data_IF_339186812012
#
_entry.id   IF_339186812012
#
_cell.length_a   1.000
_cell.length_b   1.000
_cell.length_c   1.000
_cell.angle_alpha   90.00
_cell.angle_beta   90.00
_cell.angle_gamma   90.00
#
_symmetry.space_group_name_H-M   'P 1'
#
loop_
_entity.id
_entity.type
_entity.pdbx_description
1 polymer ?
#
# COMPACT_ATOMS: atom_id res chain seq x y z
N UNK A 1 20.90 60.98 1.49
CA UNK A 1 22.02 62.19 1.53
C UNK A 1 20.93 62.85 1.26
N UNK A 2 20.64 63.70 2.03
CA UNK A 2 20.05 65.00 2.36
C UNK A 2 20.82 65.62 3.94
N UNK A 3 21.70 66.07 3.84
CA UNK A 3 22.44 66.67 5.30
C UNK A 3 23.53 64.92 5.74
N UNK A 4 23.84 64.18 5.50
CA UNK A 4 25.27 64.38 6.03
C UNK A 4 25.64 63.89 7.58
N UNK A 5 24.67 63.47 7.68
CA UNK A 5 24.86 62.60 9.35
C UNK A 5 24.39 61.33 9.38
N UNK A 6 25.11 60.69 9.85
CA UNK A 6 24.49 59.04 10.02
C UNK A 6 23.39 59.21 11.26
N UNK A 7 22.35 59.02 11.04
CA UNK A 7 20.81 58.94 11.81
C UNK A 7 20.75 57.48 12.23
N UNK A 8 21.35 57.06 13.75
CA UNK A 8 21.42 55.79 13.96
C UNK A 8 19.54 55.02 14.16
N UNK A 9 19.47 54.05 13.47
CA UNK A 9 18.43 53.33 13.28
C UNK A 9 17.86 53.17 14.82
N UNK A 10 17.03 53.74 15.84
CA UNK A 10 16.04 53.11 17.55
C UNK A 10 15.61 51.79 16.51
N UNK A 11 15.91 50.38 17.10
CA UNK A 11 15.43 49.88 17.35
C UNK A 11 13.63 49.97 17.73
N UNK A 12 12.46 50.00 16.90
CA UNK A 12 11.57 49.90 17.50
C UNK A 12 11.17 48.95 18.02
N UNK A 13 10.72 48.68 19.46
CA UNK A 13 10.73 47.76 20.41
C UNK A 13 10.48 46.79 20.00
N UNK A 14 10.81 45.55 20.60
CA UNK A 14 10.53 43.99 20.49
C UNK A 14 8.88 43.98 20.97
N UNK A 15 8.33 43.77 20.00
CA UNK A 15 6.67 43.24 20.56
C UNK A 15 6.45 42.56 22.28
N UNK A 16 6.14 43.06 23.07
CA UNK A 16 5.69 42.33 24.11
C UNK A 16 4.34 41.19 23.88
N UNK A 17 4.48 39.56 23.99
CA UNK A 17 3.51 39.34 23.58
C UNK A 17 2.71 39.64 25.42
N UNK A 18 1.52 40.03 24.92
CA UNK A 18 0.37 40.44 25.94
C UNK A 18 -0.02 38.95 26.23
N UNK A 19 -0.32 38.21 25.07
CA UNK A 19 -1.18 36.92 25.41
C UNK A 19 -0.90 35.64 24.70
N UNK A 20 -0.30 34.58 25.72
CA UNK A 20 0.10 33.24 24.64
C UNK A 20 -0.82 32.82 23.47
N UNK A 21 -0.24 32.82 22.15
CA UNK A 21 -1.06 31.76 21.74
C UNK A 21 -2.16 30.52 21.93
N UNK A 22 -2.99 30.75 22.18
CA UNK A 22 -4.17 29.08 22.51
C UNK A 22 -3.93 28.31 21.08
N UNK A 23 -3.58 27.42 21.30
CA UNK A 23 -4.03 26.00 20.32
C UNK A 23 -5.16 26.25 19.73
N UNK A 24 -5.37 26.56 18.72
CA UNK A 24 -6.50 26.69 17.69
C UNK A 24 -6.83 25.25 17.20
N UNK A 25 -7.51 24.46 17.91
CA UNK A 25 -7.29 23.20 17.26
C UNK A 25 -9.26 23.42 16.32
N UNK A 26 -8.32 23.31 15.17
CA UNK A 26 -9.94 23.79 13.86
C UNK A 26 -10.46 22.35 13.86
N UNK A 27 -11.23 22.16 14.45
CA UNK A 27 -12.27 20.76 14.42
C UNK A 27 -13.10 21.04 12.92
N UNK A 28 -12.83 20.56 12.04
CA UNK A 28 -13.22 20.63 10.72
C UNK A 28 -14.56 19.30 11.13
N UNK A 29 -15.51 20.32 11.63
CA UNK A 29 -17.03 19.13 12.18
C UNK A 29 -17.87 18.78 10.60
N UNK A 30 -18.08 17.82 9.99
CA UNK A 30 -19.01 17.60 9.08
C UNK A 30 -20.30 16.94 10.00
N UNK A 31 -21.43 17.88 10.01
CA UNK A 31 -22.60 17.65 10.58
C UNK A 31 -22.95 15.92 10.71
N UNK A 32 -22.25 14.49 10.36
CA UNK A 32 -22.52 13.45 9.73
C UNK A 32 -21.57 12.85 10.95
N UNK A 33 -21.39 12.44 12.21
CA UNK A 33 -21.04 11.32 12.97
C UNK A 33 -21.91 10.09 12.34
N UNK A 34 -21.66 9.21 11.67
CA UNK A 34 -22.17 8.15 11.30
C UNK A 34 -22.29 7.09 12.56
N UNK A 35 -22.88 6.18 12.59
CA UNK A 35 -23.42 5.11 13.89
C UNK A 35 -21.58 4.56 13.87
N UNK A 36 -21.50 4.30 14.66
CA UNK A 36 -20.03 3.56 15.38
C UNK A 36 -20.32 2.30 14.60
N UNK A 37 -19.50 1.82 13.29
CA UNK A 37 -19.52 0.91 12.81
C UNK A 37 -18.22 -0.44 13.53
N UNK A 38 -18.49 -1.79 14.15
CA UNK A 38 -17.96 -2.66 14.57
C UNK A 38 -16.14 -2.97 13.84
N UNK A 39 -15.16 -2.79 14.47
CA UNK A 39 -14.27 -3.03 13.70
C UNK A 39 -13.30 -4.03 13.94
N UNK A 40 -12.97 -4.86 13.19
CA UNK A 40 -12.66 -6.89 14.21
C UNK A 40 -10.84 -5.82 13.52
N UNK A 41 -9.40 -5.94 14.73
CA UNK A 41 -8.83 -6.19 14.77
C UNK A 41 -7.64 -4.27 14.15
N UNK A 42 -7.23 -3.63 13.92
CA UNK A 42 -6.12 -2.80 13.41
C UNK A 42 -6.67 -2.28 12.05
N UNK A 43 -7.20 -1.06 11.80
CA UNK A 43 -7.29 -0.35 10.50
C UNK A 43 -6.71 0.61 10.90
N UNK A 44 -5.16 0.88 9.78
CA UNK A 44 -4.35 1.93 9.64
C UNK A 44 -4.79 2.50 8.19
N UNK A 45 -4.15 4.15 8.26
CA UNK A 45 -4.41 5.14 6.95
C UNK A 45 -3.61 5.72 7.13
N UNK A 46 -3.15 6.53 6.08
CA UNK A 46 -2.46 7.76 6.25
C UNK A 46 -3.67 8.61 5.69
N UNK A 47 -3.55 9.83 6.37
CA UNK A 47 -4.32 11.15 6.16
C UNK A 47 -3.29 12.23 6.66
N UNK A 48 -3.59 13.31 5.49
CA UNK A 48 -3.24 14.59 5.19
C UNK A 48 -1.36 14.19 5.64
N UNK A 49 -1.04 13.59 5.43
CA UNK A 49 0.84 12.97 5.28
C UNK A 49 0.94 12.29 6.68
N UNK A 50 -0.12 11.95 7.51
CA UNK A 50 0.11 11.47 9.47
C UNK A 50 -0.91 9.76 9.08
N UNK A 51 -0.09 9.30 9.55
CA UNK A 51 -0.72 7.81 10.36
C UNK A 51 -1.91 7.74 10.98
N UNK A 52 -2.68 7.18 10.98
CA UNK A 52 -3.88 6.60 11.95
C UNK A 52 -4.20 5.86 11.95
N UNK A 53 -4.92 5.11 13.06
CA UNK A 53 -5.09 3.75 13.38
C UNK A 53 -7.01 4.02 13.98
N UNK A 54 -7.45 2.96 13.29
CA UNK A 54 -9.01 3.28 14.23
C UNK A 54 -8.89 1.33 14.78
N UNK A 55 -9.63 1.27 16.02
CA UNK A 55 -9.59 0.00 17.03
C UNK A 55 -11.04 -0.05 17.40
N UNK A 56 -11.49 -1.47 17.05
CA UNK A 56 -12.21 -1.40 17.97
C UNK A 56 -13.93 -1.23 16.99
N UNK A 57 -13.86 -0.07 16.78
CA UNK A 57 -14.93 0.69 15.78
C UNK A 57 -14.73 1.64 15.52
N UNK A 58 -15.65 2.42 14.29
CA UNK A 58 -15.24 3.50 13.11
C UNK A 58 -14.81 5.02 13.77
N UNK A 59 -15.12 5.20 15.36
CA UNK A 59 -14.81 6.55 16.15
C UNK A 59 -14.14 6.61 17.04
N UNK A 60 -13.69 5.63 17.54
CA UNK A 60 -12.25 5.47 17.84
C UNK A 60 -11.29 5.32 17.31
N UNK A 61 -10.67 6.80 16.58
CA UNK A 61 -9.77 7.13 15.94
C UNK A 61 -8.51 7.67 16.63
N UNK A 62 -7.49 7.18 16.61
CA UNK A 62 -6.12 7.44 17.10
C UNK A 62 -4.90 7.78 15.71
N UNK A 63 -4.71 9.49 16.23
CA UNK A 63 -3.41 9.61 15.09
C UNK A 63 -2.08 9.50 15.93
N UNK A 64 -1.41 8.66 15.03
CA UNK A 64 -0.16 8.02 15.62
C UNK A 64 1.13 9.09 15.15
N UNK A 65 0.82 9.93 14.27
CA UNK A 65 2.03 10.92 13.78
C UNK A 65 1.45 12.35 13.76
N UNK A 66 2.49 13.15 13.63
CA UNK A 66 2.04 14.98 13.38
C UNK A 66 2.98 15.46 12.52
N UNK A 67 3.53 14.87 12.15
CA UNK A 67 4.86 15.49 11.13
C UNK A 67 4.35 16.21 9.75
N UNK A 68 3.42 14.97 9.18
CA UNK A 68 2.83 15.32 7.86
C UNK A 68 3.81 15.12 6.53
N UNK A 69 4.30 14.09 6.98
CA UNK A 69 5.54 14.24 6.07
C UNK A 69 6.03 12.26 5.42
N UNK A 70 4.65 11.85 5.21
CA UNK A 70 4.57 10.40 5.07
C UNK A 70 4.76 10.53 3.86
N UNK A 71 5.83 9.16 3.29
CA UNK A 71 6.10 9.13 1.99
C UNK A 71 4.74 7.80 1.03
N UNK A 72 4.31 7.30 1.83
CA UNK A 72 3.54 6.12 1.45
C UNK A 72 4.38 4.72 0.96
N UNK A 73 5.98 5.17 0.82
CA UNK A 73 6.58 3.87 0.26
C UNK A 73 6.49 2.54 1.21
N UNK A 74 6.62 3.00 2.48
CA UNK A 74 6.64 1.39 3.25
C UNK A 74 5.29 2.14 4.23
N UNK A 75 4.47 1.56 3.94
CA UNK A 75 3.27 1.40 5.29
C UNK A 75 2.75 0.46 5.26
N UNK A 76 2.70 -0.68 6.25
CA UNK A 76 2.83 -1.73 6.63
C UNK A 76 2.22 -2.37 8.09
N UNK A 77 1.21 -2.68 8.63
CA UNK A 77 0.54 -2.96 9.61
C UNK A 77 1.27 -4.70 10.47
N UNK A 78 1.94 -4.88 11.54
CA UNK A 78 2.14 -5.97 11.97
C UNK A 78 0.93 -7.09 11.94
N UNK A 79 1.06 -7.90 11.79
CA UNK A 79 0.03 -9.26 11.99
C UNK A 79 -0.35 -9.36 13.46
N UNK A 80 -0.73 -8.94 14.49
CA UNK A 80 -1.37 -8.47 15.46
C UNK A 80 -1.84 -6.72 15.68
N UNK A 81 -1.77 -6.31 14.81
CA UNK A 81 -2.42 -5.15 14.80
C UNK A 81 -1.18 -3.86 15.42
N UNK A 82 -0.45 -4.60 16.73
CA UNK A 82 -0.35 -3.75 17.60
C UNK A 82 1.11 -2.76 17.47
N UNK A 83 1.57 -2.75 15.75
CA UNK A 83 2.89 -1.80 15.16
C UNK A 83 2.43 -2.00 13.96
N UNK A 84 3.09 -0.58 13.58
CA UNK A 84 3.07 0.04 12.03
C UNK A 84 4.19 0.51 11.73
N UNK A 85 5.43 -0.27 10.82
CA UNK A 85 5.95 0.43 10.08
C UNK A 85 5.32 1.18 8.93
N UNK A 86 6.27 2.78 9.03
CA UNK A 86 6.04 3.76 8.08
C UNK A 86 7.39 4.19 7.59
N UNK A 87 6.88 4.93 6.39
CA UNK A 87 8.30 6.11 5.88
C UNK A 87 7.91 7.61 5.88
N UNK A 88 9.02 8.13 6.33
CA UNK A 88 8.95 9.71 5.81
C UNK A 88 9.47 10.17 5.10
N UNK A 89 9.46 11.50 4.61
CA UNK A 89 10.83 12.14 3.67
C UNK A 89 11.61 12.63 4.39
N UNK A 90 12.60 12.22 4.19
CA UNK A 90 14.49 12.62 5.19
C UNK A 90 13.91 14.36 4.94
N UNK A 91 14.26 14.87 6.07
CA UNK A 91 14.95 16.53 5.31
C UNK A 91 16.41 16.67 5.27
N UNK A 92 17.16 15.90 4.64
CA UNK A 92 17.97 15.86 3.66
C UNK A 92 17.86 15.00 2.54
N UNK A 93 17.07 15.56 1.71
CA UNK A 93 16.71 14.61 -0.17
C UNK A 93 17.82 14.47 -0.69
N UNK A 94 18.89 15.32 -0.50
CA UNK A 94 20.25 14.81 -1.20
C UNK A 94 21.10 13.88 -1.03
N UNK A 95 20.72 13.15 0.33
CA UNK A 95 21.69 12.42 0.87
C UNK A 95 20.71 11.30 1.27
N UNK A 96 19.47 11.13 1.35
CA UNK A 96 19.02 10.43 2.03
C UNK A 96 17.05 10.57 1.08
N UNK A 97 16.79 9.25 0.45
CA UNK A 97 15.38 9.48 0.09
C UNK A 97 14.42 9.34 0.77
N UNK A 98 14.91 8.47 2.11
CA UNK A 98 13.60 8.29 2.99
C UNK A 98 13.90 7.26 4.71
N UNK A 99 13.41 7.42 5.48
CA UNK A 99 13.67 6.98 6.36
C UNK A 99 12.47 6.33 6.91
N UNK A 100 13.19 4.96 7.50
CA UNK A 100 12.13 3.73 8.00
C UNK A 100 12.09 3.96 9.81
N UNK A 101 10.45 3.62 10.10
CA UNK A 101 9.60 4.36 11.52
C UNK A 101 8.98 3.13 11.86
N UNK A 102 9.04 3.28 13.37
CA UNK A 102 7.78 2.37 13.46
C UNK A 102 7.07 2.90 14.62
N UNK A 103 5.79 2.74 15.07
CA UNK A 103 5.11 3.31 15.79
C UNK A 103 4.13 2.41 16.56
N UNK A 104 3.84 1.83 17.88
CA UNK A 104 2.71 1.73 18.58
C UNK A 104 1.21 2.19 18.21
N UNK A 105 0.24 1.26 18.11
CA UNK A 105 -0.81 1.02 16.99
C UNK A 105 -1.74 2.54 18.58
N UNK A 106 -1.28 1.67 19.63
CA UNK A 106 -2.20 2.45 20.42
C UNK A 106 -2.14 3.65 21.11
N UNK A 107 -0.84 4.49 20.33
CA UNK A 107 -0.67 6.18 20.23
C UNK A 107 -0.11 6.60 21.42
N UNK A 108 0.65 5.49 22.16
CA UNK A 108 0.93 5.84 23.91
C UNK A 108 2.23 6.16 23.61
N UNK A 109 3.03 5.85 22.48
CA UNK A 109 4.43 6.14 22.79
C UNK A 109 4.67 7.30 21.41
N UNK A 110 5.87 7.73 21.40
CA UNK A 110 5.96 8.35 20.12
C UNK A 110 7.06 7.74 19.35
N UNK A 111 6.50 8.22 17.84
CA UNK A 111 7.54 6.87 16.76
C UNK A 111 9.30 6.86 17.28
N UNK A 112 9.48 5.23 16.57
CA UNK A 112 11.11 5.35 16.77
C UNK A 112 11.41 5.27 15.49
N UNK A 113 12.49 5.96 15.30
CA UNK A 113 13.26 5.89 14.28
C UNK A 113 14.16 4.02 14.19
N UNK A 114 14.28 3.68 13.02
CA UNK A 114 14.84 2.76 12.59
C UNK A 114 16.27 3.34 11.92
N UNK A 115 17.37 2.76 12.31
CA UNK A 115 18.78 2.36 11.35
C UNK A 115 18.51 2.69 10.07
N UNK A 116 17.54 2.62 9.46
CA UNK A 116 17.31 1.65 7.94
C UNK A 116 16.36 2.90 7.38
N UNK A 117 17.49 3.73 6.28
CA UNK A 117 17.36 4.46 5.10
C UNK A 117 17.12 4.12 3.86
N UNK A 118 16.43 4.54 3.21
CA UNK A 118 16.46 4.40 1.15
C UNK A 118 15.55 3.04 0.42
N UNK A 119 14.91 2.53 2.22
CA UNK A 119 13.94 1.73 1.75
C UNK A 119 12.76 1.81 0.57
N UNK A 120 12.50 1.08 -0.07
CA UNK A 120 11.72 0.89 -1.62
C UNK A 120 10.52 0.39 -0.92
N UNK A 121 10.38 -0.91 0.20
CA UNK A 121 9.58 -1.88 0.18
C UNK A 121 9.89 -2.39 1.48
N UNK A 122 8.90 -2.03 2.98
CA UNK A 122 9.39 -2.63 4.12
C UNK A 122 8.19 -3.49 4.23
N UNK A 123 8.17 -4.49 5.09
CA UNK A 123 6.95 -5.54 5.63
C UNK A 123 7.37 -6.51 6.58
N UNK A 124 6.36 -6.62 7.46
CA UNK A 124 6.31 -7.50 8.34
C UNK A 124 6.48 -8.78 7.84
N UNK A 125 7.00 -9.74 8.18
CA UNK A 125 7.41 -11.10 8.01
C UNK A 125 6.23 -11.95 8.75
N UNK A 126 5.57 -12.67 8.51
CA UNK A 126 4.29 -13.22 8.49
C UNK A 126 4.69 -14.55 9.94
N UNK A 127 4.55 -14.65 10.93
CA UNK A 127 4.59 -15.50 12.22
C UNK A 127 6.13 -15.86 12.96
N UNK A 128 6.95 -13.87 12.56
CA UNK A 128 8.25 -14.12 13.02
C UNK A 128 7.96 -12.36 13.99
N UNK A 129 8.11 -12.66 15.50
CA UNK A 129 7.80 -11.58 16.33
C UNK A 129 8.62 -10.27 15.85
N UNK A 130 8.44 -9.34 15.70
CA UNK A 130 9.20 -8.17 15.58
C UNK A 130 10.56 -8.49 14.04
N UNK A 131 9.98 -9.25 13.10
CA UNK A 131 10.84 -9.42 12.09
C UNK A 131 10.72 -8.64 10.98
N UNK A 132 11.20 -7.35 10.22
CA UNK A 132 10.43 -7.25 8.57
C UNK A 132 11.45 -7.66 7.62
N UNK A 133 11.10 -7.47 6.44
CA UNK A 133 11.64 -7.64 5.81
C UNK A 133 11.90 -6.34 4.65
N UNK A 134 12.79 -5.55 4.02
CA UNK A 134 13.14 -4.45 3.29
C UNK A 134 13.83 -4.88 2.13
N UNK A 135 13.40 -4.18 1.03
CA UNK A 135 14.36 -3.51 0.16
C UNK A 135 14.96 -2.09 0.05
N UNK A 136 16.35 -2.01 -0.44
CA UNK A 136 16.66 -1.00 -0.69
C UNK A 136 17.33 0.06 -2.29
N UNK A 137 17.41 1.21 -2.44
CA UNK A 137 17.75 2.28 -2.94
C UNK A 137 18.76 3.14 -2.79
N UNK A 138 19.32 3.68 -4.05
CA UNK A 138 20.36 4.74 -4.18
C UNK A 138 19.82 5.93 -4.47
N UNK A 139 20.04 6.62 -4.38
CA UNK A 139 19.42 8.34 -4.99
C UNK A 139 20.15 8.34 -6.88
N UNK A 140 18.66 8.70 -7.41
CA UNK A 140 19.31 8.82 -8.67
C UNK A 140 18.65 10.10 -8.96
N UNK A 141 19.92 11.20 -9.91
CA UNK A 141 19.75 12.35 -10.00
C UNK A 141 18.35 12.83 -11.10
N UNK A 142 17.61 11.68 -11.77
CA UNK A 142 16.03 11.95 -11.76
C UNK A 142 15.17 10.93 -11.52
N UNK A 143 14.02 11.94 -11.90
CA UNK A 143 12.98 11.32 -11.89
C UNK A 143 12.71 9.94 -11.79
N UNK A 144 12.27 8.72 -10.86
CA UNK A 144 11.79 8.91 -9.43
C UNK A 144 12.68 9.68 -8.66
N UNK A 145 14.04 9.74 -8.60
CA UNK A 145 14.76 9.62 -8.15
C UNK A 145 15.58 9.04 -6.79
N UNK A 146 15.33 7.65 -7.58
CA UNK A 146 15.90 6.50 -7.14
C UNK A 146 16.30 5.48 -8.33
N UNK A 147 17.20 4.73 -7.60
CA UNK A 147 17.47 3.33 -8.71
C UNK A 147 17.76 2.91 -7.66
N UNK A 148 16.86 1.67 -7.82
CA UNK A 148 16.61 -0.20 -7.23
C UNK A 148 17.74 -0.81 -6.86
N UNK A 149 18.14 -1.10 -6.17
CA UNK A 149 19.15 -2.36 -5.73
C UNK A 149 18.48 -3.74 -5.88
N UNK A 150 17.56 -3.80 -6.18
CA UNK A 150 16.57 -5.09 -6.42
C UNK A 150 17.11 -5.91 -5.54
N UNK A 151 17.83 -6.03 -4.14
CA UNK A 151 17.82 -6.30 -3.10
C UNK A 151 17.11 -6.49 -2.04
N UNK A 152 16.80 -7.91 -1.21
CA UNK A 152 16.04 -8.04 -0.35
C UNK A 152 17.10 -8.62 1.10
N UNK A 153 16.25 -8.04 2.47
CA UNK A 153 17.20 -8.27 3.15
C UNK A 153 15.67 -8.60 4.64
N UNK A 154 15.94 -9.16 5.49
CA UNK A 154 15.35 -9.63 6.79
C UNK A 154 16.05 -8.88 8.24
N UNK A 155 15.31 -8.20 9.31
CA UNK A 155 16.35 -8.24 10.48
C UNK A 155 15.13 -8.24 11.15
N UNK A 156 15.75 -8.42 12.75
CA UNK A 156 14.46 -8.41 14.08
C UNK A 156 14.64 -7.04 14.22
N UNK A 157 13.73 -6.14 15.04
CA UNK A 157 13.71 -4.56 14.75
C UNK A 157 13.76 -4.33 16.29
N UNK A 158 14.16 -3.84 17.11
CA UNK A 158 13.76 -4.08 18.76
C UNK A 158 12.81 -2.62 19.16
N UNK A 159 11.25 -2.89 19.11
CA UNK A 159 10.74 -1.69 19.14
C UNK A 159 11.18 -0.59 20.13
N UNK A 160 11.89 -0.62 21.30
CA UNK A 160 12.16 0.01 22.36
C UNK A 160 13.03 1.29 21.57
N UNK A 161 13.84 0.98 20.95
CA UNK A 161 15.22 1.41 20.63
C UNK A 161 15.12 2.09 18.66
N UNK A 162 14.83 0.75 17.92
CA UNK A 162 15.08 0.89 16.91
C UNK A 162 16.02 0.04 16.02
N UNK A 163 16.65 -0.47 17.33
CA UNK A 163 18.02 -1.56 16.54
C UNK A 163 17.62 -2.54 15.79
N UNK A 164 18.21 -2.65 14.79
CA UNK A 164 18.49 -3.82 13.75
C UNK A 164 19.50 -4.72 14.11
N UNK A 165 18.80 -6.10 14.38
CA UNK A 165 19.25 -7.19 14.83
C UNK A 165 19.36 -8.15 13.66
N UNK A 166 20.77 -9.28 13.52
CA UNK A 166 20.85 -10.07 12.81
C UNK A 166 20.37 -9.98 12.12
N UNK A 167 20.91 -8.57 10.54
CA UNK A 167 20.59 -8.43 9.27
C UNK A 167 20.89 -9.44 8.49
N UNK A 168 19.95 -10.18 7.59
CA UNK A 168 20.35 -10.78 7.01
C UNK A 168 19.93 -11.11 4.78
N UNK A 169 20.99 -11.12 4.71
CA UNK A 169 20.79 -10.69 2.82
C UNK A 169 19.62 -12.20 2.08
N UNK A 170 18.51 -12.23 2.30
CA UNK A 170 17.77 -13.15 1.23
C UNK A 170 18.33 -13.02 -0.30
N UNK A 171 18.09 -11.82 -0.73
CA UNK A 171 18.89 -11.51 -2.47
C UNK A 171 19.79 -10.45 -2.15
N UNK A 172 20.66 -11.29 -2.88
CA UNK A 172 21.58 -10.19 -3.19
C UNK A 172 21.36 -8.91 -4.37
N UNK A 173 21.98 -7.89 -4.04
CA UNK A 173 21.86 -6.79 -5.17
C UNK A 173 21.61 -7.23 -7.02
N UNK A 174 21.11 -6.59 -7.63
CA UNK A 174 20.62 -6.87 -9.29
C UNK A 174 20.09 -5.47 -9.67
N UNK A 175 20.45 -6.30 -11.10
CA UNK A 175 19.75 -4.77 -12.25
C UNK A 175 17.88 -4.84 -12.13
N UNK A 176 17.62 -6.20 -11.72
CA UNK A 176 15.78 -6.30 -11.09
C UNK A 176 15.39 -6.41 -12.57
N UNK A 177 15.99 -6.91 -13.53
CA UNK A 177 15.41 -7.08 -15.05
C UNK A 177 15.24 -5.89 -15.90
N UNK A 178 14.18 -5.86 -16.35
CA UNK A 178 13.66 -5.26 -17.39
C UNK A 178 13.23 -3.24 -16.37
N UNK A 179 13.36 -2.24 -16.81
CA UNK A 179 12.72 -1.01 -16.20
C UNK A 179 13.27 -1.40 -14.42
N UNK A 180 14.23 -2.07 -14.30
CA UNK A 180 14.62 -2.81 -13.00
C UNK A 180 14.92 -1.33 -11.82
N UNK A 181 15.11 -0.50 -12.49
CA UNK A 181 15.44 0.91 -11.42
C UNK A 181 14.18 1.10 -11.16
N UNK A 182 13.35 0.76 -11.21
CA UNK A 182 12.07 0.79 -10.53
C UNK A 182 11.98 0.54 -9.38
N UNK A 183 12.57 -0.74 -9.45
CA UNK A 183 12.20 -1.89 -8.26
C UNK A 183 11.85 -3.09 -8.21
N UNK A 184 11.58 -4.09 -7.07
CA UNK A 184 11.11 -5.43 -7.76
C UNK A 184 10.00 -5.41 -6.05
N UNK A 185 8.66 -6.20 -6.52
CA UNK A 185 8.10 -6.03 -5.18
C UNK A 185 7.83 -7.72 -5.08
N UNK A 186 8.19 -7.70 -3.26
CA UNK A 186 7.99 -8.83 -2.96
C UNK A 186 6.81 -9.06 -2.16
N UNK A 187 6.03 -10.27 -1.79
CA UNK A 187 5.31 -10.81 -0.73
C UNK A 187 5.40 -11.95 -0.41
N UNK A 188 4.91 -11.91 0.92
CA UNK A 188 5.35 -13.36 2.12
C UNK A 188 4.08 -13.95 1.50
N UNK A 189 4.16 -15.32 1.83
CA UNK A 189 2.87 -16.19 1.86
C UNK A 189 2.75 -16.01 3.55
N UNK A 190 1.07 -16.59 3.76
CA UNK A 190 0.56 -16.21 4.68
C UNK A 190 0.98 -16.94 5.63
N UNK A 191 1.39 -18.01 6.14
CA UNK A 191 2.50 -18.61 6.81
C UNK A 191 4.44 -18.28 7.03
N UNK A 192 4.77 -17.25 6.23
CA UNK A 192 5.71 -16.16 6.29
C UNK A 192 6.82 -17.01 5.80
N UNK A 193 6.60 -18.21 4.86
CA UNK A 193 7.62 -19.52 4.98
C UNK A 193 8.38 -19.58 3.29
N UNK A 194 7.16 -18.92 2.28
CA UNK A 194 7.28 -18.45 1.39
C UNK A 194 7.49 -17.29 0.60
N UNK A 195 8.04 -16.97 -0.45
CA UNK A 195 8.41 -15.83 -1.31
C UNK A 195 8.15 -15.11 -2.73
N UNK A 196 6.81 -14.47 -2.93
CA UNK A 196 6.71 -14.26 -4.41
C UNK A 196 7.51 -12.93 -4.90
N UNK A 197 7.63 -12.86 -6.14
CA UNK A 197 8.04 -11.28 -6.52
C UNK A 197 7.43 -10.54 -7.81
N UNK A 198 7.40 -9.88 -8.23
CA UNK A 198 6.90 -8.75 -9.14
C UNK A 198 7.37 -7.78 -9.90
N UNK A 199 8.02 -8.37 -10.89
CA UNK A 199 8.67 -7.28 -12.22
C UNK A 199 7.68 -6.82 -13.00
N UNK A 200 8.71 -6.02 -13.95
CA UNK A 200 7.87 -5.32 -15.43
C UNK A 200 7.29 -5.90 -16.29
N UNK A 201 7.83 -7.40 -16.44
CA UNK A 201 7.47 -8.44 -17.08
C UNK A 201 7.24 -9.38 -16.67
N UNK A 202 7.16 -9.96 -15.51
CA UNK A 202 7.36 -10.92 -14.50
C UNK A 202 6.92 -11.05 -13.18
N UNK A 203 6.51 -12.40 -13.08
CA UNK A 203 5.67 -12.63 -11.72
C UNK A 203 6.34 -14.24 -11.23
N UNK A 204 7.15 -14.36 -10.37
CA UNK A 204 7.53 -15.32 -9.75
C UNK A 204 8.06 -15.55 -7.79
N UNK A 205 8.24 -16.87 -8.09
CA UNK A 205 8.83 -17.22 -6.75
C UNK A 205 10.18 -17.46 -6.60
N UNK A 206 10.68 -17.12 -4.59
CA UNK A 206 12.00 -17.59 -4.25
C UNK A 206 11.77 -18.79 -3.91
N UNK A 207 12.82 -19.48 -4.37
CA UNK A 207 13.15 -21.13 -3.77
C UNK A 207 13.77 -21.15 -2.39
N UNK A 208 13.86 -22.21 -1.97
CA UNK A 208 14.74 -22.46 -0.57
C UNK A 208 16.17 -22.77 -0.90
N UNK A 209 16.52 -22.50 -2.12
CA UNK A 209 18.20 -22.12 -2.32
C UNK A 209 18.38 -20.54 -2.51
N UNK A 210 17.71 -19.71 -2.22
CA UNK A 210 17.61 -18.73 -3.03
C UNK A 210 17.19 -18.12 -4.79
N UNK A 211 17.33 -18.87 -5.27
CA UNK A 211 17.02 -18.71 -6.34
C UNK A 211 15.27 -18.23 -6.89
N UNK A 212 15.63 -17.34 -8.16
CA UNK A 212 14.08 -16.62 -8.42
C UNK A 212 13.59 -17.71 -9.67
N UNK A 213 12.73 -18.34 -9.69
CA UNK A 213 11.59 -19.14 -10.61
C UNK A 213 10.52 -18.12 -11.02
N UNK A 214 10.65 -18.17 -11.90
CA UNK A 214 9.80 -17.31 -12.75
C UNK A 214 8.44 -18.11 -13.07
N UNK A 215 7.40 -17.40 -12.61
CA UNK A 215 5.85 -18.68 -12.78
C UNK A 215 5.41 -17.80 -13.91
N UNK A 216 4.77 -16.64 -14.52
CA UNK A 216 4.39 -16.39 -15.35
C UNK A 216 5.28 -14.83 -16.19
N UNK A 217 5.22 -14.64 -17.21
CA UNK A 217 5.25 -13.62 -18.06
C UNK A 217 4.26 -12.77 -18.98
N UNK A 218 4.87 -12.04 -19.19
CA UNK A 218 3.90 -10.85 -19.70
C UNK A 218 4.79 -9.23 -20.72
N UNK A 219 4.47 -9.11 -21.43
CA UNK A 219 5.02 -7.85 -22.09
C UNK A 219 5.21 -6.83 -21.29
N UNK A 220 6.36 -6.09 -21.38
CA UNK A 220 6.36 -4.61 -20.44
C UNK A 220 4.84 -3.67 -20.75
N UNK A 221 4.78 -3.20 -19.84
CA UNK A 221 4.23 -1.12 -19.89
C UNK A 221 4.96 -0.49 -20.24
N UNK A 222 4.39 0.19 -21.50
CA UNK A 222 5.26 1.34 -21.82
C UNK A 222 4.80 2.57 -21.21
N UNK A 223 5.65 3.10 -20.32
CA UNK A 223 4.88 4.70 -20.20
C UNK A 223 5.53 5.76 -20.81
N UNK A 224 5.12 6.66 -20.61
CA UNK A 224 5.90 8.17 -21.27
C UNK A 224 6.06 9.11 -19.76
N UNK A 225 6.18 8.57 -18.87
CA UNK A 225 6.09 8.98 -17.49
C UNK A 225 7.21 8.17 -16.12
N UNK A 226 7.88 9.01 -15.51
CA UNK A 226 9.07 8.49 -15.13
C UNK A 226 8.74 7.08 -13.82
N UNK A 227 7.94 6.16 -14.15
CA UNK A 227 7.60 5.15 -13.63
C UNK A 227 7.99 3.84 -14.23
N UNK A 228 7.65 2.64 -13.47
CA UNK A 228 7.28 1.55 -13.92
C UNK A 228 6.62 0.51 -13.67
N UNK A 229 5.30 0.32 -14.40
CA UNK A 229 4.19 -0.91 -13.73
C UNK A 229 4.76 -2.03 -13.26
N UNK A 230 4.52 -2.14 -11.89
CA UNK A 230 4.55 -3.59 -11.41
C UNK A 230 2.74 -4.03 -11.00
N UNK A 231 2.86 -5.45 -11.10
CA UNK A 231 1.32 -5.71 -10.36
C UNK A 231 1.54 -6.34 -8.94
N UNK A 232 0.70 -5.79 -8.04
CA UNK A 232 0.77 -6.68 -6.91
C UNK A 232 0.30 -8.30 -7.12
N UNK A 233 0.77 -8.51 -5.73
CA UNK A 233 0.82 -10.20 -5.65
C UNK A 233 -0.36 -10.72 -4.58
N UNK A 234 -0.83 -11.24 -4.69
CA UNK A 234 -1.72 -11.59 -3.32
C UNK A 234 -2.11 -13.10 -3.47
N UNK A 235 -1.67 -13.64 -2.15
CA UNK A 235 -1.81 -15.09 -1.57
C UNK A 235 -3.06 -15.66 -1.42
N UNK A 236 -3.07 -16.82 -1.65
CA UNK A 236 -4.65 -17.45 -1.23
C UNK A 236 -4.19 -17.63 -0.01
N UNK A 237 -5.09 -18.00 1.05
CA UNK A 237 -4.97 -18.25 2.22
C UNK A 237 -4.42 -19.48 2.97
N UNK A 238 -4.41 -20.33 1.78
CA UNK A 238 -3.70 -21.96 2.13
C UNK A 238 -1.95 -21.63 1.30
N UNK A 239 -1.59 -20.84 0.87
CA UNK A 239 -0.70 -20.63 0.13
C UNK A 239 -0.47 -21.11 -1.40
N UNK A 240 -1.34 -21.73 -1.68
CA UNK A 240 -1.34 -22.37 -2.90
C UNK A 240 -1.22 -21.87 -4.19
N UNK A 241 -1.86 -20.48 -4.34
CA UNK A 241 -2.13 -19.67 -5.05
C UNK A 241 -1.56 -18.46 -5.10
N UNK A 242 -1.39 -17.35 -5.93
CA UNK A 242 -1.09 -16.16 -6.14
C UNK A 242 -1.95 -15.41 -7.48
N UNK A 243 -2.75 -14.37 -7.12
CA UNK A 243 -3.62 -13.77 -8.17
C UNK A 243 -2.57 -12.79 -8.25
N UNK A 244 -2.69 -11.74 -9.13
CA UNK A 244 -2.29 -10.76 -10.09
C UNK A 244 -3.09 -10.10 -11.04
N UNK A 245 -2.26 -9.16 -11.82
CA UNK A 245 -2.53 -8.31 -12.94
C UNK A 245 -1.74 -8.77 -14.17
N UNK A 246 -1.93 -9.66 -15.13
CA UNK A 246 -1.46 -10.30 -16.16
C UNK A 246 -1.69 -9.16 -17.63
N UNK A 247 -0.53 -8.16 -17.85
CA UNK A 247 -0.34 -7.12 -19.12
C UNK A 247 -0.22 -8.86 -20.47
N UNK A 248 -1.76 -8.47 -20.93
CA UNK A 248 -2.16 -9.11 -22.07
C UNK A 248 -1.76 -8.88 -23.13
N UNK A 249 -2.12 -9.69 -24.26
CA UNK A 249 -1.81 -9.84 -25.78
C UNK A 249 -2.40 -8.84 -26.48
N UNK A 250 -1.17 -7.97 -27.55
CA UNK A 250 -1.99 -7.14 -28.61
C UNK A 250 -3.80 -7.46 -28.67
N UNK A 251 -4.63 -6.79 -28.92
CA UNK A 251 -6.09 -7.25 -29.84
C UNK A 251 -5.91 -6.25 -31.53
N UNK A 252 -4.79 -5.78 -31.25
CA UNK A 252 -4.35 -5.14 -33.12
C UNK A 252 -3.54 -5.17 -33.64
N UNK A 253 -3.07 -4.01 -34.21
CA UNK A 253 -1.73 -4.02 -34.55
C UNK A 253 -0.35 -3.14 -33.89
N UNK A 254 -1.01 -2.51 -32.68
CA UNK A 254 -0.29 -2.32 -31.64
C UNK A 254 0.62 -3.25 -31.36
N UNK A 255 2.07 -2.87 -30.81
CA UNK A 255 3.16 -3.55 -29.96
C UNK A 255 2.42 -4.30 -28.75
N UNK A 256 3.20 -5.70 -28.45
CA UNK A 256 2.69 -5.96 -27.16
C UNK A 256 2.85 -5.01 -26.03
N UNK A 257 3.79 -3.85 -25.87
CA UNK A 257 4.19 -3.14 -24.61
C UNK A 257 2.79 -1.91 -24.87
N UNK A 258 2.52 -1.96 -25.48
CA UNK A 258 1.09 -1.11 -26.13
C UNK A 258 -0.20 -1.33 -26.18
N UNK A 259 -0.29 -2.97 -25.52
CA UNK A 259 -1.54 -3.38 -25.41
C UNK A 259 -2.51 -3.08 -24.54
N UNK A 260 -3.94 -2.81 -24.52
CA UNK A 260 -4.76 -2.28 -24.03
C UNK A 260 -4.98 -3.15 -22.58
N UNK A 261 -5.27 -4.43 -22.97
CA UNK A 261 -5.56 -5.67 -21.92
C UNK A 261 -4.83 -5.75 -20.86
N UNK A 262 -5.24 -5.86 -19.78
CA UNK A 262 -5.00 -6.18 -18.46
C UNK A 262 -5.98 -7.32 -17.74
N UNK A 263 -5.17 -8.35 -17.19
CA UNK A 263 -6.18 -9.85 -17.17
C UNK A 263 -5.66 -9.81 -15.36
N UNK A 264 -7.00 -10.06 -14.95
CA UNK A 264 -6.50 -10.74 -13.58
C UNK A 264 -6.38 -12.34 -13.54
N UNK A 265 -5.21 -12.98 -13.43
CA UNK A 265 -4.56 -14.08 -13.30
C UNK A 265 -4.32 -14.63 -12.44
N UNK A 266 -4.83 -16.15 -12.20
CA UNK A 266 -4.22 -17.33 -11.51
C UNK A 266 -3.15 -17.70 -11.65
N UNK A 267 -1.85 -17.90 -10.72
CA UNK A 267 -1.04 -19.21 -10.85
C UNK A 267 -0.86 -19.84 -9.71
N UNK A 268 -0.87 -21.09 -9.53
CA UNK A 268 -0.02 -21.76 -8.86
C UNK A 268 0.77 -21.74 -8.66
N UNK A 269 1.35 -21.90 -7.00
CA UNK A 269 2.59 -21.48 -6.60
C UNK A 269 3.59 -22.24 -6.59
N UNK A 270 3.11 -23.78 -7.10
CA UNK A 270 4.13 -24.93 -7.76
C UNK A 270 4.16 -25.39 -9.55
N UNK A 271 3.83 -23.47 -10.02
CA UNK A 271 3.91 -23.87 -11.53
C UNK A 271 2.94 -25.14 -11.98
N UNK A 272 1.66 -25.41 -11.72
CA UNK A 272 1.21 -26.61 -12.39
C UNK A 272 0.09 -26.18 -13.26
N UNK A 273 -0.13 -24.78 -13.28
CA UNK A 273 -1.24 -23.91 -14.10
C UNK A 273 -1.09 -22.38 -13.62
N UNK A 274 -1.46 -21.39 -14.86
CA UNK A 274 -1.95 -19.95 -15.15
C UNK A 274 -2.88 -20.17 -15.67
N UNK A 275 -3.73 -19.33 -14.89
CA UNK A 275 -5.56 -19.14 -15.84
C UNK A 275 -5.68 -17.72 -15.27
N UNK A 276 -5.90 -17.04 -16.53
CA UNK A 276 -7.09 -15.94 -16.37
C UNK A 276 -8.04 -16.16 -16.03
N UNK A 277 -8.60 -15.46 -14.97
CA UNK A 277 -10.04 -15.20 -14.09
C UNK A 277 -11.16 -14.21 -14.53
N UNK A 278 -10.34 -13.30 -15.20
CA UNK A 278 -11.62 -11.97 -15.20
C UNK A 278 -10.52 -11.02 -16.73
N UNK A 279 -10.75 -11.56 -17.54
CA UNK A 279 -10.41 -10.81 -18.59
C UNK A 279 -10.99 -9.37 -18.61
N UNK A 280 -9.86 -8.50 -19.44
CA UNK A 280 -10.08 -6.84 -19.38
C UNK A 280 -10.39 -6.28 -17.86
N UNK A 281 -9.57 -6.57 -16.73
CA UNK A 281 -10.15 -5.83 -15.65
C UNK A 281 -9.71 -4.05 -15.89
N UNK A 282 -7.98 -4.35 -15.87
CA UNK A 282 -7.14 -3.17 -16.06
C UNK A 282 -6.21 -2.90 -15.17
N UNK A 283 -5.11 -2.50 -15.61
CA UNK A 283 -4.00 -1.78 -15.26
C UNK A 283 -3.78 -1.86 -13.85
N UNK A 284 -4.69 -1.20 -13.40
CA UNK A 284 -5.06 -1.23 -11.60
C UNK A 284 -5.76 -1.92 -11.05
N UNK A 285 -6.33 -3.03 -11.66
CA UNK A 285 -7.30 -3.90 -11.24
C UNK A 285 -6.68 -4.15 -9.51
N UNK A 286 -5.58 -4.95 -9.12
CA UNK A 286 -4.81 -5.25 -7.88
C UNK A 286 -6.15 -5.88 -7.07
N UNK A 287 -6.10 -7.00 -7.43
CA UNK A 287 -6.60 -8.16 -6.86
C UNK A 287 -5.95 -8.75 -5.63
N UNK A 288 -6.89 -9.18 -4.76
CA UNK A 288 -6.42 -10.15 -3.74
C UNK A 288 -7.46 -10.64 -3.12
N UNK A 289 -7.22 -11.50 -2.52
CA UNK A 289 -7.98 -13.25 -2.59
C UNK A 289 -8.17 -12.35 -0.51
N UNK A 290 -9.88 -12.72 -0.10
CA UNK A 290 -9.62 -12.69 1.29
C UNK A 290 -8.77 -13.41 2.29
N UNK A 291 -8.75 -12.95 3.48
CA UNK A 291 -8.67 -13.88 4.39
C UNK A 291 -10.05 -15.03 4.44
N UNK A 292 -9.88 -16.06 5.07
CA UNK A 292 -10.88 -17.32 5.14
C UNK A 292 -11.70 -16.65 5.81
N UNK A 293 -13.08 -16.60 5.24
CA UNK A 293 -14.33 -16.32 6.24
C UNK A 293 -15.12 -17.75 6.46
N UNK A 294 -15.09 -17.49 7.80
CA UNK A 294 -15.83 -18.46 8.64
C UNK A 294 -17.37 -18.09 9.32
N UNK A 295 -18.55 -18.68 8.66
CA UNK A 295 -19.71 -18.69 8.93
C UNK A 295 -20.15 -19.40 9.89
N UNK A 296 -20.67 -18.98 10.82
CA UNK A 296 -21.71 -20.21 12.23
C UNK A 296 -22.37 -20.91 11.07
N UNK A 297 -21.81 -22.64 11.84
CA UNK A 297 -22.45 -23.99 11.40
C UNK A 297 -22.19 -24.32 10.15
N UNK A 298 -20.99 -23.52 9.30
CA UNK A 298 -20.56 -24.13 8.11
C UNK A 298 -19.04 -24.99 8.45
N UNK A 299 -18.76 -26.10 7.69
CA UNK A 299 -18.01 -26.96 7.84
C UNK A 299 -17.03 -26.51 7.13
N UNK A 300 -16.38 -25.65 6.38
CA UNK A 300 -15.63 -25.22 5.18
C UNK A 300 -15.41 -23.97 5.80
N UNK A 301 -13.99 -23.36 5.42
CA UNK A 301 -13.98 -21.99 5.24
C UNK A 301 -14.40 -21.40 3.64
N UNK A 302 -15.05 -20.44 3.39
CA UNK A 302 -14.99 -19.33 2.44
C UNK A 302 -13.78 -18.54 2.54
N UNK A 303 -14.10 -18.14 0.75
CA UNK A 303 -13.21 -17.38 0.43
C UNK A 303 -13.34 -16.24 -0.71
N UNK A 304 -13.42 -15.23 -0.91
CA UNK A 304 -13.27 -14.29 -2.06
C UNK A 304 -12.21 -13.72 -2.58
N UNK A 305 -12.69 -13.62 -3.67
CA UNK A 305 -11.73 -12.27 -4.91
C UNK A 305 -11.70 -10.87 -4.81
N UNK A 306 -11.04 -10.14 -4.17
CA UNK A 306 -11.40 -8.73 -4.54
C UNK A 306 -11.12 -8.19 -5.62
N UNK A 307 -11.35 -7.24 -6.79
CA UNK A 307 -10.35 -6.65 -7.57
C UNK A 307 -10.96 -5.50 -7.99
N UNK A 308 -10.18 -4.68 -8.49
CA UNK A 308 -10.92 -3.19 -9.14
C UNK A 308 -11.12 -3.71 -10.85
N UNK A 309 -11.93 -3.08 -11.41
CA UNK A 309 -12.91 -3.42 -12.80
C UNK A 309 -12.77 -2.29 -13.32
N UNK A 310 -12.01 -1.88 -14.46
CA UNK A 310 -11.76 -0.77 -15.16
C UNK A 310 -13.35 -0.66 -15.46
N UNK A 311 -13.87 0.49 -15.85
CA UNK A 311 -15.04 0.64 -16.48
C UNK A 311 -15.07 1.37 -17.96
N UNK A 312 -13.87 1.52 -18.63
CA UNK A 312 -13.20 1.72 -19.78
C UNK A 312 -12.36 0.72 -19.99
N UNK A 313 -12.08 -0.51 -20.45
CA UNK A 313 -11.14 -1.06 -20.41
C UNK A 313 -9.77 -1.39 -21.61
N UNK A 314 -10.28 -0.04 -22.12
CA UNK A 314 -9.27 0.10 -23.30
C UNK A 314 -8.49 1.68 -22.68
N UNK A 315 -8.89 2.71 -21.65
CA UNK A 315 -8.31 3.91 -21.20
C UNK A 315 -8.09 3.46 -18.93
N UNK A 316 -7.18 2.54 -19.34
CA UNK A 316 -7.25 2.35 -17.74
C UNK A 316 -6.42 2.89 -17.00
N UNK A 317 -5.16 3.38 -17.55
CA UNK A 317 -4.35 4.04 -16.75
C UNK A 317 -4.54 5.19 -15.97
N UNK A 318 -5.33 5.89 -16.20
CA UNK A 318 -6.11 7.08 -16.01
C UNK A 318 -7.58 6.93 -15.82
N UNK A 319 -8.25 5.72 -15.85
CA UNK A 319 -9.40 5.66 -16.07
C UNK A 319 -10.12 5.28 -14.50
N UNK A 320 -11.57 5.22 -14.45
CA UNK A 320 -12.56 4.92 -13.66
C UNK A 320 -12.48 3.89 -13.10
N UNK A 321 -12.66 2.96 -11.92
CA UNK A 321 -12.62 1.74 -11.61
C UNK A 321 -14.40 1.26 -10.93
N UNK A 322 -14.40 0.37 -10.71
CA UNK A 322 -15.56 -0.41 -9.68
C UNK A 322 -14.75 -1.08 -8.86
N UNK A 323 -15.37 -1.66 -7.70
CA UNK A 323 -14.46 -2.43 -6.94
C UNK A 323 -15.54 -3.71 -7.05
N UNK A 324 -15.10 -4.90 -7.32
CA UNK A 324 -15.92 -6.20 -7.43
C UNK A 324 -15.68 -6.85 -6.60
N UNK A 325 -16.41 -7.85 -5.93
CA UNK A 325 -16.05 -9.17 -5.46
C UNK A 325 -16.55 -10.43 -6.31
N UNK A 326 -15.90 -11.48 -5.55
CA UNK A 326 -16.38 -12.41 -6.68
C UNK A 326 -15.79 -13.72 -5.78
N UNK A 327 -16.37 -15.00 -6.10
CA UNK A 327 -15.81 -16.22 -5.78
C UNK A 327 -14.45 -16.05 -5.94
N UNK A 328 -13.78 -17.50 -5.39
CA UNK A 328 -11.93 -17.87 -5.89
C UNK A 328 -11.48 -17.83 -6.74
N UNK A 329 -12.82 -18.13 -7.44
CA UNK A 329 -12.56 -18.45 -9.20
C UNK A 329 -12.60 -17.24 -9.81
N UNK A 330 -13.04 -16.09 -9.38
CA UNK A 330 -13.85 -15.47 -9.85
C UNK A 330 -15.30 -15.76 -10.35
N UNK A 331 -15.58 -16.38 -10.32
CA UNK A 331 -17.60 -16.51 -10.61
C UNK A 331 -18.19 -15.81 -9.62
N UNK A 332 -19.31 -15.40 -10.39
CA UNK A 332 -20.66 -14.89 -9.15
C UNK A 332 -20.03 -13.32 -8.81
N UNK A 333 -19.30 -12.99 -9.64
CA UNK A 333 -18.61 -11.57 -9.84
C UNK A 333 -19.73 -10.60 -9.67
N UNK A 334 -19.34 -9.63 -8.41
CA UNK A 334 -20.67 -7.98 -8.43
C UNK A 334 -19.71 -7.44 -8.30
N UNK A 335 -20.46 -6.37 -8.54
CA UNK A 335 -20.24 -4.56 -7.79
C UNK A 335 -20.42 -3.99 -6.77
N UNK A 336 -19.53 -3.69 -5.69
CA UNK A 336 -20.33 -3.89 -4.36
C UNK A 336 -19.86 -2.20 -4.23
N UNK A 337 -18.86 -1.84 -5.45
CA UNK A 337 -18.69 0.05 -4.36
C UNK A 337 -17.58 0.84 -5.74
N UNK A 338 -17.92 1.43 -6.39
CA UNK A 338 -19.04 2.64 -5.99
C UNK A 338 -20.47 2.24 -6.90
N UNK A 339 -21.83 3.00 -6.73
CA UNK A 339 -23.07 2.77 -7.27
C UNK A 339 -22.81 2.86 -8.72
N UNK A 340 -23.28 2.65 -9.56
CA UNK A 340 -23.39 3.03 -11.03
C UNK A 340 -23.43 4.08 -11.69
N UNK A 341 -24.00 5.05 -10.51
CA UNK A 341 -24.80 6.37 -10.74
C UNK A 341 -23.55 7.25 -10.38
N UNK A 342 -22.48 6.86 -9.90
CA UNK A 342 -21.15 7.38 -8.88
C UNK A 342 -20.32 7.25 -10.06
N UNK A 343 -19.15 8.71 -9.49
CA UNK A 343 -17.88 8.23 -10.25
C UNK A 343 -17.20 7.46 -9.67
N UNK A 344 -16.08 6.46 -10.97
CA UNK A 344 -15.63 5.46 -10.23
C UNK A 344 -14.26 5.72 -9.34
N UNK A 345 -13.78 4.89 -8.88
CA UNK A 345 -12.87 4.69 -8.15
C UNK A 345 -11.50 5.26 -9.32
N UNK A 346 -10.65 5.99 -8.72
CA UNK A 346 -9.64 5.95 -9.47
C UNK A 346 -8.25 5.75 -8.53
N UNK A 347 -7.67 5.10 -9.49
CA UNK A 347 -6.52 4.52 -8.76
C UNK A 347 -5.32 5.53 -8.18
N UNK A 348 -4.37 5.48 -7.17
CA UNK A 348 -3.49 6.02 -7.52
C UNK A 348 -2.07 5.22 -6.56
N UNK A 349 -0.78 5.57 -7.57
CA UNK A 349 0.03 4.75 -7.54
C UNK A 349 1.37 5.84 -6.08
N UNK A 350 1.43 4.98 -5.24
CA UNK A 350 2.52 5.83 -4.09
C UNK A 350 4.27 4.37 -4.41
N UNK A 351 4.77 4.86 -3.93
CA UNK A 351 6.25 3.83 -4.18
C UNK A 351 6.31 2.90 -5.34
N UNK A 352 6.14 1.49 -5.13
CA UNK A 352 5.87 1.16 -6.35
C UNK A 352 4.77 -0.04 -6.85
N UNK A 353 3.57 0.74 -6.65
CA UNK A 353 2.57 -0.25 -6.25
C UNK A 353 0.52 0.75 -6.08
N UNK A 354 -0.16 0.35 -6.43
CA UNK A 354 -1.40 0.88 -5.95
C UNK A 354 -1.85 0.24 -4.88
N UNK A 355 -1.92 0.61 -3.98
CA UNK A 355 -2.83 0.16 -2.77
C UNK A 355 -4.22 1.39 -2.56
N UNK A 356 -5.36 1.05 -3.31
CA UNK A 356 -6.66 1.15 -2.79
C UNK A 356 -7.76 0.66 -2.02
N UNK A 357 -7.27 -0.61 -2.09
CA UNK A 357 -8.06 -1.07 -1.06
C UNK A 357 -7.84 -2.42 0.30
N UNK A 358 -8.39 -2.89 0.85
CA UNK A 358 -7.97 -3.90 1.95
C UNK A 358 -9.13 -4.59 2.49
N UNK A 359 -8.78 -6.12 2.66
CA UNK A 359 -9.70 -7.08 3.84
C UNK A 359 -9.33 -6.56 4.95
N UNK A 360 -10.74 -6.66 5.47
CA UNK A 360 -10.35 -6.80 7.17
C UNK A 360 -9.82 -8.25 7.56
N UNK A 361 -9.47 -8.60 8.47
CA UNK A 361 -8.66 -9.35 8.87
C UNK A 361 -9.57 -10.97 9.09
N UNK A 362 -11.06 -10.36 9.23
CA UNK A 362 -12.00 -11.99 9.39
C UNK A 362 -12.97 -12.05 8.02
N UNK A 363 -12.30 -11.40 6.83
CA UNK A 363 -13.34 -10.83 5.19
C UNK A 363 -14.30 -10.87 5.17
N UNK A 364 -14.84 -10.42 6.30
CA UNK A 364 -16.10 -9.86 6.09
C UNK A 364 -15.99 -8.46 5.98
N UNK A 365 -15.51 -7.23 5.59
CA UNK A 365 -15.51 -6.34 5.36
C UNK A 365 -14.51 -5.80 4.50
N UNK A 366 -13.99 -4.61 3.48
CA UNK A 366 -13.33 -4.02 2.43
C UNK A 366 -13.35 -2.77 3.17
N UNK A 367 -11.64 -1.86 3.58
CA UNK A 367 -11.74 -0.83 3.61
C UNK A 367 -11.20 -0.34 2.24
N UNK A 368 -11.93 0.86 1.66
CA UNK A 368 -11.27 1.29 0.32
C UNK A 368 -10.98 2.70 0.26
N UNK A 369 -10.28 3.36 -0.50
CA UNK A 369 -9.94 4.91 -0.91
C UNK A 369 -11.13 5.12 -1.82
N UNK A 370 -11.74 6.21 -1.54
CA UNK A 370 -12.10 6.96 -2.54
C UNK A 370 -12.83 8.27 -2.37
N UNK A 371 -12.26 9.16 -3.49
CA UNK A 371 -12.41 10.72 -3.81
C UNK A 371 -11.85 11.07 -2.28
N UNK A 372 -10.55 10.37 -1.81
CA UNK A 372 -9.76 10.68 -0.96
C UNK A 372 -10.44 10.75 0.22
N UNK A 373 -11.13 9.73 0.39
CA UNK A 373 -11.68 9.35 1.92
C UNK A 373 -11.75 8.34 2.10
N UNK A 374 -11.39 7.44 3.24
CA UNK A 374 -11.80 5.94 3.56
C UNK A 374 -13.06 5.91 3.84
N UNK A 375 -13.34 4.40 3.06
CA UNK A 375 -14.96 3.96 3.06
C UNK A 375 -14.91 2.20 3.76
N UNK A 376 -15.53 1.96 4.10
CA UNK A 376 -15.85 0.72 5.22
C UNK A 376 -16.95 0.14 4.26
N UNK A 377 -16.65 -1.14 3.62
CA UNK A 377 -17.96 -1.82 3.00
C UNK A 377 -17.86 -3.11 3.58
N UNK A 378 -19.28 -3.71 4.02
CA UNK A 378 -19.34 -4.88 4.61
C UNK A 378 -19.89 -5.38 3.31
N UNK A 379 -19.10 -6.48 3.03
CA UNK A 379 -19.19 -7.53 1.59
C UNK A 379 -20.62 -8.24 1.54
N UNK A 380 -21.21 -8.93 2.98
CA UNK A 380 -22.21 -9.41 2.81
C UNK A 380 -23.66 -8.13 2.50
N UNK A 381 -23.56 -7.31 2.87
CA UNK A 381 -24.69 -6.66 3.07
C UNK A 381 -24.89 -5.55 1.81
N UNK A 382 -23.94 -5.23 1.66
CA UNK A 382 -23.27 -4.86 0.27
C UNK A 382 -23.85 -2.95 1.13
N UNK A 383 -23.79 -2.66 2.54
CA UNK A 383 -23.66 -1.57 3.36
C UNK A 383 -22.33 -0.77 2.92
N UNK A 384 -22.11 0.58 3.39
CA UNK A 384 -21.04 1.17 2.71
C UNK A 384 -21.41 2.53 3.56
N UNK A 385 -20.06 2.73 4.54
CA UNK A 385 -19.67 3.69 5.40
C UNK A 385 -18.21 4.70 4.90
N UNK A 386 -19.17 5.90 5.12
CA UNK A 386 -17.99 6.59 4.75
C UNK A 386 -17.33 7.05 6.32
N UNK A 387 -15.66 7.02 6.02
CA UNK A 387 -14.82 7.23 7.77
C UNK A 387 -14.66 8.00 7.92
N UNK A 388 -13.78 8.73 6.59
CA UNK A 388 -13.22 10.20 6.92
C UNK A 388 -13.61 11.22 5.81
N UNK A 389 -14.02 12.84 5.59
CA UNK A 389 -14.58 13.35 4.98
C UNK A 389 -13.48 14.73 4.79
N UNK A 390 -12.50 14.60 4.62
CA UNK A 390 -11.03 15.64 4.77
C UNK A 390 -10.49 15.77 3.09
N UNK A 391 -10.98 14.16 2.51
CA UNK A 391 -10.13 13.81 1.37
C UNK A 391 -8.80 13.83 0.93
N UNK A 392 -8.15 13.66 2.22
CA UNK A 392 -6.76 13.54 2.09
C UNK A 392 -6.13 12.00 2.75
N UNK A 393 -7.14 11.10 2.70
CA UNK A 393 -7.02 9.70 3.31
C UNK A 393 -6.21 8.56 1.80
N UNK A 394 -5.71 7.99 2.05
CA UNK A 394 -4.62 6.84 1.08
C UNK A 394 -4.48 5.91 2.11
N UNK A 395 -3.90 4.60 1.31
CA UNK A 395 -2.86 3.28 1.78
C UNK A 395 -3.49 2.68 3.38
N UNK A 396 -4.95 2.53 2.73
CA UNK A 396 -5.49 1.81 4.19
C UNK A 396 -4.40 0.63 4.20
N UNK A 397 -4.43 -0.11 5.35
CA UNK A 397 -4.03 -1.12 5.93
C UNK A 397 -4.78 -1.82 7.16
N UNK A 398 -5.10 -3.31 7.00
CA UNK A 398 -5.83 -3.72 8.12
C UNK A 398 -5.52 -5.14 8.21
N UNK A 399 -5.07 -5.14 9.74
CA UNK A 399 -4.90 -6.59 10.42
C UNK A 399 -5.16 -7.04 11.76
N UNK A 400 -5.77 -8.17 12.48
CA UNK A 400 -5.70 -8.51 13.40
C UNK A 400 -5.30 -7.53 15.24
#
# INVERSE_FOLDING_TARGET
IEDGNETTRIQAGEPTIIEQPVDEIIVFGSDQDPDPIAINGTLAYINNGNAWAITGNTQAKTQLTASSDLDGIAFSLAANGDYLLFTIKSDDTETTINELWLIETSGSKDPVPLVLTDVLQADWVPGRNNVISYSTAEIAPSAPFWDSLNNLWTAQIDPANGESLNPRQILPESVGGYEGWWGTLFAWSSDGTRLAWSRADSVGMINEDGEEIVLANYPLFRTTSPYSWRTTLSWSWDDSQLVFVEHGPPTGSEPADSSPIYNVAVVATNGDFNATVVESAGIWASPQFSPPVRHDGETFDRGYLAYMRARDPFRTVGGEYDLVVADRDGSNAQVVFPLSTQVGIRAVLSGLTSRNFVWSPDGTMIAVVYLGDIWIIDVESGATYQITFDKQSSYPVWSS
#
